data_IF_710729636514
#
_entry.id   IF_710729636514
#
_cell.length_a   1.000
_cell.length_b   1.000
_cell.length_c   1.000
_cell.angle_alpha   90.00
_cell.angle_beta   90.00
_cell.angle_gamma   90.00
#
_symmetry.space_group_name_H-M   'P 1'
#
loop_
_entity.id
_entity.type
_entity.pdbx_description
1 polymer ?
#
# COMPACT_ATOMS: atom_id res chain seq x y z
N UNK A 1 -19.14 10.99 -2.47
CA UNK A 1 -18.32 9.80 -3.89
C UNK A 1 -17.29 9.03 -3.05
N UNK A 2 -17.49 8.18 -2.75
CA UNK A 2 -16.35 7.40 -1.85
C UNK A 2 -15.42 6.74 -3.12
N UNK A 3 -14.90 6.86 -4.08
CA UNK A 3 -14.05 6.80 -5.01
C UNK A 3 -12.85 5.81 -4.07
N UNK A 4 -12.98 4.29 -4.81
CA UNK A 4 -12.02 2.90 -4.52
C UNK A 4 -10.42 3.70 -4.69
N UNK A 5 -10.24 3.92 -3.46
CA UNK A 5 -8.77 4.48 -3.74
C UNK A 5 -8.04 2.93 -4.10
N UNK A 6 -6.86 3.98 -4.79
CA UNK A 6 -6.02 2.78 -5.69
C UNK A 6 -4.67 2.65 -4.66
N UNK A 7 -3.96 1.50 -4.68
CA UNK A 7 -2.55 1.39 -4.31
C UNK A 7 -1.39 2.73 -3.78
N UNK A 8 -1.43 3.28 -5.50
CA UNK A 8 -0.84 4.55 -6.06
C UNK A 8 -1.34 5.22 -5.07
N UNK A 9 -2.35 5.85 -4.92
CA UNK A 9 -3.25 6.72 -4.26
C UNK A 9 -2.74 6.27 -2.49
N UNK A 10 -3.44 5.44 -2.15
CA UNK A 10 -2.87 5.32 -0.38
C UNK A 10 -1.22 5.91 -0.36
N UNK A 11 -0.54 5.32 -1.56
CA UNK A 11 0.72 5.32 -1.21
C UNK A 11 1.18 6.62 -1.53
N UNK A 12 0.54 7.51 -2.27
CA UNK A 12 0.43 9.09 -2.52
C UNK A 12 0.15 9.68 -0.75
N UNK A 13 -1.17 9.18 -0.33
CA UNK A 13 -1.19 9.98 0.72
C UNK A 13 -0.42 9.50 2.18
N UNK A 14 0.47 8.72 2.26
CA UNK A 14 1.44 8.34 2.78
C UNK A 14 2.57 9.13 2.76
N UNK A 15 2.49 9.73 1.90
CA UNK A 15 3.64 10.80 1.96
C UNK A 15 4.65 10.16 1.17
N UNK A 16 3.98 8.93 0.02
CA UNK A 16 4.78 8.77 -0.95
C UNK A 16 5.59 7.58 -0.60
N UNK A 17 6.36 6.47 -1.35
CA UNK A 17 6.75 5.31 -1.54
C UNK A 17 8.26 5.60 -0.65
N UNK A 18 9.05 6.87 -0.74
CA UNK A 18 10.13 7.12 0.25
C UNK A 18 9.76 7.10 1.63
N UNK A 19 8.63 8.23 2.31
CA UNK A 19 8.26 7.67 3.42
C UNK A 19 7.78 6.60 4.07
N UNK A 20 7.49 5.87 3.14
CA UNK A 20 6.87 4.54 3.76
C UNK A 20 8.33 3.83 3.82
N UNK A 21 8.92 3.75 2.88
CA UNK A 21 10.48 3.16 3.29
C UNK A 21 11.21 3.75 4.32
N UNK A 22 11.50 5.26 4.16
CA UNK A 22 11.97 5.65 5.98
C UNK A 22 11.36 5.16 6.93
N UNK A 23 9.93 4.53 7.41
CA UNK A 23 9.27 4.39 8.53
C UNK A 23 9.44 3.19 8.79
N UNK A 24 9.78 2.24 7.83
CA UNK A 24 9.98 0.47 7.33
C UNK A 24 11.64 0.50 8.23
N UNK A 25 12.11 1.34 7.81
CA UNK A 25 13.88 1.05 8.71
C UNK A 25 13.43 0.79 9.77
N UNK A 26 12.85 1.62 10.44
CA UNK A 26 12.39 1.22 11.99
C UNK A 26 12.00 -0.29 12.55
N UNK A 27 11.24 -0.94 11.11
CA UNK A 27 10.87 -2.14 11.20
C UNK A 27 12.03 -3.17 11.23
N UNK A 28 11.50 -4.79 11.74
CA UNK A 28 12.59 -5.48 11.90
C UNK A 28 13.18 -6.50 10.27
N UNK A 29 11.91 -5.77 8.70
CA UNK A 29 12.25 -5.84 7.82
C UNK A 29 12.32 -4.47 6.99
N UNK A 30 13.23 -3.89 6.78
CA UNK A 30 13.22 -2.60 6.08
C UNK A 30 12.32 -2.63 4.56
N UNK A 31 11.52 -1.74 4.36
CA UNK A 31 11.39 -1.92 2.79
C UNK A 31 11.71 -1.05 1.64
N UNK A 32 12.71 -1.45 0.68
CA UNK A 32 13.20 -0.55 -0.23
C UNK A 32 11.58 -0.36 -0.93
N UNK A 33 12.20 0.81 -1.92
CA UNK A 33 11.28 2.29 -2.39
C UNK A 33 10.90 1.08 -3.52
N UNK A 34 11.22 0.56 -3.97
CA UNK A 34 11.20 -0.32 -5.61
C UNK A 34 9.72 -1.75 -5.00
N UNK A 35 10.14 -2.22 -3.75
CA UNK A 35 8.86 -2.80 -2.87
C UNK A 35 7.35 -2.42 -2.95
N UNK A 36 7.75 -0.80 -2.67
CA UNK A 36 6.20 -0.14 -2.37
C UNK A 36 5.87 -0.20 -3.75
N UNK A 37 6.50 0.59 -4.70
CA UNK A 37 6.22 0.46 -6.13
C UNK A 37 5.56 -0.68 -6.85
N UNK A 38 6.33 -1.99 -6.61
CA UNK A 38 5.10 -3.11 -7.55
C UNK A 38 4.58 -3.45 -6.69
N UNK A 39 3.90 -2.70 -5.34
CA UNK A 39 2.44 -3.15 -4.86
C UNK A 39 1.23 -2.77 -5.59
N UNK A 40 1.40 -1.47 -6.29
CA UNK A 40 0.59 -1.28 -7.36
C UNK A 40 0.22 -2.28 -8.91
N UNK A 41 0.71 -3.18 -8.65
CA UNK A 41 1.01 -4.45 -9.33
C UNK A 41 0.86 -5.66 -8.68
N UNK A 42 1.11 -6.06 -7.39
CA UNK A 42 1.06 -7.15 -6.92
C UNK A 42 -0.30 -7.46 -5.57
N UNK A 43 -0.31 -6.11 -5.27
CA UNK A 43 -1.32 -5.91 -3.85
C UNK A 43 -0.17 -5.93 -2.64
N UNK A 44 -0.31 -4.98 -1.43
CA UNK A 44 0.13 -4.38 -0.43
C UNK A 44 0.38 -5.64 0.59
N UNK A 45 0.93 -6.44 0.98
CA UNK A 45 1.28 -7.30 2.32
C UNK A 45 0.94 -6.71 3.56
N UNK A 46 -0.23 -7.99 3.88
CA UNK A 46 -0.90 -7.42 5.18
C UNK A 46 0.16 -7.23 6.49
N UNK A 47 1.33 -7.67 6.32
CA UNK A 47 2.24 -7.27 6.98
C UNK A 47 3.00 -6.21 7.35
N UNK A 48 2.76 -4.97 6.15
CA UNK A 48 3.01 -3.67 6.06
C UNK A 48 1.06 -3.07 6.03
N UNK A 49 0.69 -3.49 6.76
CA UNK A 49 -0.78 -2.99 6.83
C UNK A 49 -0.55 -1.62 8.10
N UNK A 50 -0.11 -2.18 9.08
CA UNK A 50 0.18 -1.34 10.53
C UNK A 50 0.70 -0.53 10.48
N UNK A 51 2.11 -0.54 9.19
CA UNK A 51 2.53 0.57 8.90
C UNK A 51 1.86 1.67 7.96
N UNK A 52 1.78 1.32 7.40
CA UNK A 52 0.66 2.17 6.18
C UNK A 52 -0.46 3.12 7.25
N UNK A 53 -1.18 2.27 8.16
CA UNK A 53 -2.52 2.65 9.18
C UNK A 53 -1.47 3.22 10.26
N UNK A 54 -0.57 3.33 10.28
CA UNK A 54 0.36 4.58 11.19
C UNK A 54 1.06 5.92 10.45
N UNK A 55 1.02 5.40 9.29
CA UNK A 55 1.45 6.90 8.16
C UNK A 55 0.27 7.63 7.98
N UNK A 56 -0.94 7.05 7.44
CA UNK A 56 -2.02 7.91 7.37
C UNK A 56 -3.73 7.20 7.96
N UNK A 57 -4.42 8.05 7.71
CA UNK A 57 -6.00 7.31 8.79
C UNK A 57 -6.30 6.29 7.47
N UNK A 58 -5.82 5.98 6.60
CA UNK A 58 -6.21 4.14 5.84
C UNK A 58 -6.56 3.18 6.63
N UNK A 59 -7.69 2.80 6.50
CA UNK A 59 -8.12 1.58 7.62
C UNK A 59 -7.62 -0.08 6.56
N UNK A 60 -7.98 -0.95 7.32
CA UNK A 60 -7.57 -2.18 6.78
C UNK A 60 -8.33 -2.74 6.10
N UNK A 61 -10.15 -2.11 5.99
CA UNK A 61 -10.83 -2.76 4.72
C UNK A 61 -10.55 -1.73 3.19
N UNK A 62 -9.76 -0.19 3.46
CA UNK A 62 -9.62 0.42 2.12
C UNK A 62 -8.12 -0.35 1.49
N UNK A 63 -7.20 -0.77 2.28
CA UNK A 63 -6.07 -1.42 2.38
C UNK A 63 -6.51 -2.95 1.20
N UNK A 64 -7.31 -3.81 2.13
CA UNK A 64 -7.85 -4.91 1.53
C UNK A 64 -8.57 -4.73 0.03
N UNK A 65 -9.59 -3.62 0.02
CA UNK A 65 -10.25 -3.40 -1.19
C UNK A 65 -9.22 -2.93 -2.33
N UNK A 66 -8.30 -2.11 -2.15
CA UNK A 66 -7.67 -1.79 -3.42
C UNK A 66 -6.40 -2.85 -3.24
N UNK A 67 -5.96 -3.59 -2.84
CA UNK A 67 -5.64 -5.53 -3.09
C UNK A 67 -6.57 -6.10 -3.53
N UNK A 68 -8.14 -6.23 -3.55
CA UNK A 68 -8.91 -7.16 -4.34
C UNK A 68 -9.29 -6.27 -5.67
N UNK A 69 -9.08 -4.92 -6.22
CA UNK A 69 -8.90 -4.29 -6.88
C UNK A 69 -7.64 -4.55 -7.91
N UNK A 70 -6.83 -4.33 -7.27
CA UNK A 70 -5.29 -5.40 -8.30
C UNK A 70 -5.50 -6.68 -8.96
N UNK A 71 -6.21 -7.61 -7.61
CA UNK A 71 -6.02 -9.26 -8.36
C UNK A 71 -7.25 -9.35 -9.32
N UNK A 72 -8.42 -8.68 -9.35
CA UNK A 72 -9.56 -8.32 -10.46
C UNK A 72 -8.63 -7.57 -11.92
N UNK A 73 -7.53 -6.94 -11.62
CA UNK A 73 -7.25 -6.08 -13.38
C UNK A 73 -6.10 -7.07 -13.51
N UNK A 74 -5.84 -7.92 -12.39
CA UNK A 74 -4.93 -9.42 -13.16
C UNK A 74 -5.52 -10.51 -13.48
N UNK A 75 -6.67 -10.74 -13.24
CA UNK A 75 -7.73 -11.88 -13.76
C UNK A 75 -8.23 -12.14 -15.04
N UNK A 76 -8.24 -10.79 -16.00
CA UNK A 76 -9.14 -10.50 -17.04
C UNK A 76 -8.14 -9.99 -18.28
N UNK A 77 -6.88 -10.51 -18.28
CA UNK A 77 -5.87 -10.69 -19.04
C UNK A 77 -5.88 -12.21 -19.32
#
# INVERSE_FOLDING_TARGET
>A
MSTIRTIPDIIKDCGGARRISDASEASSRPLKIDAVYKWAITGIPDRHWTLLMSLTETSAEELHAANCAVRTSETAA
#
